data_IF_565577962301
#
_entry.id   IF_565577962301
#
_cell.length_a   1.000
_cell.length_b   1.000
_cell.length_c   1.000
_cell.angle_alpha   90.00
_cell.angle_beta   90.00
_cell.angle_gamma   90.00
#
_symmetry.space_group_name_H-M   'P 1'
#
loop_
_entity.id
_entity.type
_entity.pdbx_description
1 polymer ?
#
# COMPACT_ATOMS: atom_id res chain seq x y z
N UNK A 1 -4.28 -27.24 -22.41
CA UNK A 1 -5.41 -26.97 -22.42
C UNK A 1 -4.84 -25.73 -21.83
N UNK A 2 -4.34 -25.36 -20.73
CA UNK A 2 -3.92 -24.01 -19.87
C UNK A 2 -2.97 -22.96 -20.81
N UNK A 3 -2.12 -23.39 -21.47
CA UNK A 3 -1.07 -23.01 -22.35
C UNK A 3 -2.41 -22.35 -23.93
N UNK A 4 -3.03 -23.08 -24.30
CA UNK A 4 -4.28 -22.57 -25.29
C UNK A 4 -4.77 -21.52 -24.58
N UNK A 5 -5.62 -21.12 -23.15
CA UNK A 5 -6.28 -20.15 -22.30
C UNK A 5 -4.97 -19.10 -22.13
N UNK A 6 -3.75 -19.20 -22.10
CA UNK A 6 -2.59 -18.43 -21.42
C UNK A 6 -2.29 -17.41 -23.02
N UNK A 7 -2.11 -18.36 -23.68
CA UNK A 7 -2.17 -17.58 -25.54
C UNK A 7 -3.18 -16.96 -25.42
N UNK A 8 -4.46 -17.36 -25.47
CA UNK A 8 -5.50 -16.57 -25.87
C UNK A 8 -5.64 -14.95 -25.03
N UNK A 9 -5.72 -14.94 -23.35
CA UNK A 9 -5.57 -14.14 -22.76
C UNK A 9 -4.52 -12.82 -23.11
N UNK A 10 -3.36 -13.25 -23.52
CA UNK A 10 -2.01 -12.51 -23.66
C UNK A 10 -2.61 -11.67 -25.49
N UNK A 11 -3.29 -12.64 -26.19
CA UNK A 11 -3.41 -11.76 -27.72
C UNK A 11 -4.63 -10.71 -27.44
N UNK A 12 -5.30 -11.10 -26.35
CA UNK A 12 -6.38 -10.13 -26.03
C UNK A 12 -6.16 -8.94 -25.63
N UNK A 13 -4.94 -9.22 -24.51
CA UNK A 13 -4.38 -8.04 -23.90
C UNK A 13 -3.39 -7.22 -24.94
N UNK A 14 -2.55 -7.80 -25.54
CA UNK A 14 -1.75 -6.96 -26.99
C UNK A 14 -3.05 -6.64 -28.09
N UNK A 15 -4.22 -6.81 -27.97
CA UNK A 15 -4.81 -6.70 -29.16
C UNK A 15 -5.84 -4.90 -28.42
N UNK A 16 -5.64 -4.28 -27.21
CA UNK A 16 -5.83 -3.27 -26.53
C UNK A 16 -4.84 -2.98 -26.03
N UNK A 17 -3.78 -2.69 -26.31
CA UNK A 17 -2.47 -2.48 -25.62
C UNK A 17 -2.20 -0.20 -25.42
N UNK A 18 -2.51 -0.17 -27.13
CA UNK A 18 -2.87 1.71 -26.63
C UNK A 18 -4.36 1.92 -25.87
N UNK A 19 -4.88 1.37 -25.74
CA UNK A 19 -6.18 1.50 -24.74
C UNK A 19 -5.79 1.60 -23.70
N UNK A 20 -4.88 0.79 -22.85
CA UNK A 20 -4.47 0.64 -21.96
C UNK A 20 -3.56 1.24 -21.89
N UNK A 21 -2.72 2.01 -22.63
CA UNK A 21 -1.44 3.08 -22.17
C UNK A 21 -2.59 4.17 -22.38
N UNK A 22 -3.54 4.51 -22.97
CA UNK A 22 -3.88 5.63 -22.84
C UNK A 22 -4.92 5.54 -21.37
N UNK A 23 -5.35 4.82 -21.07
CA UNK A 23 -5.62 5.08 -19.51
C UNK A 23 -4.98 5.08 -18.35
N UNK A 24 -3.32 4.46 -18.36
CA UNK A 24 -2.54 4.62 -17.52
C UNK A 24 -2.26 6.60 -17.96
N UNK A 25 -1.53 6.77 -18.88
CA UNK A 25 -1.54 8.18 -19.46
C UNK A 25 -2.81 9.19 -18.61
N UNK A 26 -4.10 9.03 -18.61
CA UNK A 26 -4.89 9.75 -18.40
C UNK A 26 -4.88 9.86 -16.76
N UNK A 27 -4.93 9.22 -16.32
CA UNK A 27 -4.53 8.80 -14.58
C UNK A 27 -3.26 9.75 -13.91
N UNK A 28 -2.31 9.29 -14.86
CA UNK A 28 -1.17 10.01 -14.69
C UNK A 28 -0.86 11.32 -15.00
N UNK A 29 -1.83 11.67 -15.53
CA UNK A 29 -1.77 13.22 -16.07
C UNK A 29 -2.86 14.22 -14.91
N UNK A 30 -3.83 13.33 -14.13
CA UNK A 30 -4.99 13.60 -13.05
C UNK A 30 -4.52 12.82 -11.99
N UNK A 31 -3.78 13.43 -11.47
CA UNK A 31 -3.48 12.75 -9.82
C UNK A 31 -4.21 13.09 -8.75
N UNK A 32 -4.22 12.42 -7.78
CA UNK A 32 -5.50 12.43 -7.17
C UNK A 32 -5.34 12.06 -5.76
N UNK A 33 -5.04 12.53 -4.20
CA UNK A 33 -4.37 12.03 -2.77
C UNK A 33 -5.57 11.13 -2.58
N UNK A 34 -5.01 9.75 -1.96
CA UNK A 34 -5.79 9.33 -0.84
C UNK A 34 -7.13 9.51 -0.56
N UNK A 35 -8.18 8.68 -0.76
CA UNK A 35 -10.01 8.68 -0.37
C UNK A 35 -10.29 10.05 -1.28
N UNK A 36 -10.08 10.65 -2.46
CA UNK A 36 -10.11 11.36 -3.23
C UNK A 36 -10.06 10.83 -4.64
N UNK A 37 -9.69 9.89 -4.59
CA UNK A 37 -9.70 9.01 -6.44
C UNK A 37 -10.90 9.34 -7.23
N UNK A 38 -11.42 10.60 -7.51
CA UNK A 38 -13.11 10.86 -7.54
C UNK A 38 -12.70 10.49 -9.46
N UNK A 39 -12.14 10.77 -10.23
CA UNK A 39 -11.52 11.07 -11.43
C UNK A 39 -10.90 9.73 -11.93
N UNK A 40 -10.20 9.03 -11.17
CA UNK A 40 -9.39 7.76 -11.26
C UNK A 40 -10.77 6.71 -10.91
N UNK A 41 -11.42 6.64 -10.09
CA UNK A 41 -12.63 5.90 -9.92
C UNK A 41 -13.43 5.88 -11.00
N UNK A 42 -14.04 7.27 -11.62
CA UNK A 42 -14.47 7.16 -13.02
C UNK A 42 -13.72 6.19 -13.43
N UNK A 43 -12.79 6.99 -14.23
CA UNK A 43 -11.98 6.20 -15.44
C UNK A 43 -12.29 4.40 -15.29
N UNK A 44 -12.59 4.16 -14.01
CA UNK A 44 -11.97 2.65 -13.85
C UNK A 44 -13.44 2.16 -13.75
N UNK A 45 -14.64 2.70 -13.39
CA UNK A 45 -15.48 2.43 -14.15
C UNK A 45 -16.93 2.52 -15.15
N UNK A 46 -16.10 3.89 -16.07
CA UNK A 46 -16.31 3.59 -17.08
C UNK A 46 -15.88 2.46 -18.32
N UNK A 47 -14.55 2.03 -17.79
CA UNK A 47 -13.90 0.73 -18.62
C UNK A 47 -14.80 -0.16 -18.21
N UNK A 48 -14.93 -0.18 -16.87
CA UNK A 48 -15.94 -1.59 -16.81
C UNK A 48 -17.37 -1.48 -17.54
N UNK A 49 -18.19 -0.87 -17.64
CA UNK A 49 -19.40 -0.40 -18.27
C UNK A 49 -18.87 -0.72 -19.82
N UNK A 50 -17.76 -0.25 -20.25
CA UNK A 50 -17.47 -0.35 -21.42
C UNK A 50 -17.44 -1.54 -22.04
N UNK A 51 -16.84 -2.53 -21.18
CA UNK A 51 -16.59 -4.04 -21.43
C UNK A 51 -18.02 -4.86 -20.66
N UNK A 52 -18.83 -4.31 -20.21
CA UNK A 52 -19.89 -4.67 -19.58
C UNK A 52 -19.72 -6.02 -18.29
N UNK A 53 -19.01 -5.40 -17.44
CA UNK A 53 -18.09 -5.96 -16.20
C UNK A 53 -18.91 -5.70 -15.52
N UNK A 54 -19.33 -6.57 -14.75
CA UNK A 54 -20.31 -6.18 -13.41
C UNK A 54 -19.38 -5.49 -12.09
N UNK A 55 -19.67 -4.15 -11.83
CA UNK A 55 -18.94 -3.70 -10.36
C UNK A 55 -20.15 -2.85 -9.79
N UNK A 56 -19.53 -2.93 -8.03
CA UNK A 56 -19.91 -1.88 -7.12
C UNK A 56 -19.03 -0.80 -6.89
N UNK A 57 -19.32 0.70 -6.55
CA UNK A 57 -18.37 1.40 -6.23
C UNK A 57 -18.67 2.19 -4.69
N UNK A 58 -17.27 3.28 -4.04
CA UNK A 58 -17.90 3.69 -3.01
C UNK A 58 -17.31 2.85 -1.99
N UNK A 59 -16.15 1.93 -2.35
CA UNK A 59 -15.73 0.74 -1.27
C UNK A 59 -14.27 1.73 -0.99
N UNK A 60 -14.60 1.62 0.98
CA UNK A 60 -14.13 2.88 1.47
C UNK A 60 -13.75 4.09 0.44
N UNK A 61 -14.74 4.80 0.40
CA UNK A 61 -15.13 5.91 -0.38
C UNK A 61 -15.28 6.42 -1.44
N UNK A 62 -13.84 5.56 -2.48
CA UNK A 62 -13.29 5.28 -3.64
C UNK A 62 -13.12 4.51 -4.81
N UNK A 63 -13.01 3.33 -3.41
CA UNK A 63 -12.75 1.83 -3.88
C UNK A 63 -13.61 1.63 -5.47
N UNK A 64 -13.44 0.47 -6.32
CA UNK A 64 -14.27 0.20 -6.85
C UNK A 64 -14.24 -1.40 -7.43
N UNK A 65 -14.88 -2.28 -6.93
CA UNK A 65 -15.10 -3.96 -6.91
C UNK A 65 -15.43 -4.24 -8.02
N UNK A 66 -14.82 -5.24 -8.80
CA UNK A 66 -16.02 -5.83 -10.27
C UNK A 66 -15.59 -7.04 -9.86
N UNK A 67 -16.43 -8.23 -10.92
CA UNK A 67 -16.40 -9.31 -11.03
C UNK A 67 -16.50 -10.09 -12.12
N UNK A 68 -15.77 -10.96 -12.49
CA UNK A 68 -15.52 -11.27 -13.83
C UNK A 68 -16.02 -12.85 -13.38
N UNK A 69 -17.17 -13.47 -13.62
CA UNK A 69 -17.59 -14.51 -13.40
C UNK A 69 -16.79 -16.06 -14.26
N UNK A 70 -16.51 -16.46 -13.39
CA UNK A 70 -16.17 -17.96 -14.38
C UNK A 70 -17.34 -18.84 -14.62
N UNK A 71 -16.91 -20.72 -14.93
CA UNK A 71 -17.74 -21.25 -14.94
C UNK A 71 -18.72 -21.72 -14.10
N UNK A 72 -18.01 -21.69 -12.46
CA UNK A 72 -18.10 -21.92 -11.33
C UNK A 72 -17.48 -20.32 -10.62
N UNK A 73 -18.07 -20.13 -9.43
CA UNK A 73 -17.86 -19.30 -8.37
C UNK A 73 -17.52 -20.08 -7.04
N UNK A 74 -15.97 -21.28 -7.28
CA UNK A 74 -15.90 -22.40 -6.70
C UNK A 74 -14.81 -21.49 -5.89
N UNK A 75 -14.02 -20.39 -6.37
CA UNK A 75 -12.94 -19.87 -5.81
C UNK A 75 -13.11 -17.93 -6.53
N UNK A 76 -12.59 -17.51 -5.64
CA UNK A 76 -12.45 -15.69 -6.02
C UNK A 76 -11.03 -15.51 -5.40
N UNK A 77 -10.57 -15.00 -6.24
CA UNK A 77 -9.12 -14.71 -6.50
C UNK A 77 -9.48 -12.99 -6.84
N UNK A 78 -8.78 -12.25 -6.06
CA UNK A 78 -8.95 -10.80 -6.31
C UNK A 78 -7.72 -10.14 -6.98
N UNK A 79 -7.56 -9.35 -8.32
CA UNK A 79 -6.83 -8.42 -8.79
C UNK A 79 -6.75 -6.85 -8.21
N UNK A 80 -5.60 -6.70 -7.59
CA UNK A 80 -5.64 -5.47 -6.72
C UNK A 80 -4.69 -4.35 -7.58
N UNK A 81 -5.15 -3.28 -7.61
CA UNK A 81 -4.62 -2.12 -7.91
C UNK A 81 -4.63 -0.55 -7.14
N UNK A 82 -3.66 -0.07 -6.91
CA UNK A 82 -3.98 1.20 -6.40
C UNK A 82 -4.46 2.12 -6.98
N UNK A 83 -5.22 3.79 -6.12
CA UNK A 83 -5.64 4.66 -7.44
C UNK A 83 -4.99 5.95 -6.54
N UNK A 84 -4.61 6.08 -5.49
CA UNK A 84 -3.69 7.47 -4.93
C UNK A 84 -2.75 7.89 -5.61
N UNK A 85 -2.32 9.13 -5.60
CA UNK A 85 -1.16 9.50 -5.68
C UNK A 85 -0.54 9.81 -4.49
N UNK A 86 0.99 9.94 -4.08
CA UNK A 86 2.03 10.73 -3.68
C UNK A 86 2.11 12.04 -3.78
N UNK A 87 2.03 13.09 -2.61
CA UNK A 87 2.69 14.38 -2.91
C UNK A 87 4.04 14.39 -3.33
N UNK A 88 4.58 15.26 -4.59
CA UNK A 88 5.73 15.36 -5.17
C UNK A 88 5.69 16.85 -5.44
N UNK A 89 5.41 17.48 -5.35
CA UNK A 89 4.86 19.28 -6.20
C UNK A 89 6.12 19.58 -7.49
N UNK A 90 7.37 18.48 -7.44
CA UNK A 90 8.46 18.91 -8.07
C UNK A 90 8.49 17.97 -9.30
N UNK A 91 7.59 16.93 -9.19
CA UNK A 91 7.20 16.17 -10.50
C UNK A 91 6.63 16.44 -11.78
N UNK A 92 6.90 16.51 -12.70
CA UNK A 92 6.70 17.13 -14.06
C UNK A 92 5.24 17.04 -14.16
N UNK A 93 4.56 16.19 -13.62
CA UNK A 93 3.10 15.23 -14.04
C UNK A 93 2.26 16.34 -12.62
N UNK A 94 2.68 16.62 -11.45
CA UNK A 94 2.25 17.18 -10.40
C UNK A 94 1.05 18.05 -10.65
N UNK A 95 -0.24 17.73 -10.03
CA UNK A 95 -1.34 18.81 -9.57
C UNK A 95 -0.66 19.72 -8.95
N UNK A 96 -0.79 21.18 -9.35
CA UNK A 96 -0.37 22.60 -9.19
C UNK A 96 -0.49 22.66 -8.15
N UNK A 97 -2.18 22.52 -7.50
CA UNK A 97 -2.99 22.43 -6.51
C UNK A 97 -3.00 22.09 -5.19
N UNK A 98 -2.40 20.58 -5.56
CA UNK A 98 -2.31 19.32 -4.32
C UNK A 98 -0.95 19.27 -4.07
N UNK A 99 0.18 19.36 -4.92
CA UNK A 99 0.80 18.76 -5.39
C UNK A 99 1.12 16.86 -5.29
N UNK A 100 -0.09 16.28 -6.11
CA UNK A 100 -0.53 15.18 -5.70
C UNK A 100 0.63 14.67 -7.66
N UNK A 101 1.35 13.58 -7.58
CA UNK A 101 1.83 12.92 -8.51
C UNK A 101 1.99 11.69 -8.20
N UNK A 102 1.55 10.48 -9.45
CA UNK A 102 1.90 9.30 -9.01
C UNK A 102 3.41 8.56 -9.36
N UNK A 103 4.18 9.39 -8.55
CA UNK A 103 5.63 8.81 -8.33
C UNK A 103 5.45 7.90 -7.68
N UNK A 104 4.61 7.57 -7.09
CA UNK A 104 5.03 5.43 -6.35
C UNK A 104 4.07 4.52 -8.09
N UNK A 105 4.02 5.10 -8.41
CA UNK A 105 3.44 4.11 -9.90
C UNK A 105 1.92 3.29 -9.76
N UNK A 106 1.30 4.18 -9.03
CA UNK A 106 -0.25 3.43 -8.84
C UNK A 106 -1.09 3.56 -10.34
N UNK A 107 -0.40 4.66 -11.30
CA UNK A 107 -1.21 4.72 -12.48
C UNK A 107 -0.78 3.16 -13.26
N UNK A 108 0.34 2.63 -13.20
CA UNK A 108 1.18 1.88 -13.55
C UNK A 108 -0.26 0.60 -12.73
N UNK A 109 -0.16 0.39 -11.93
CA UNK A 109 -0.89 -0.29 -11.28
C UNK A 109 -2.46 -0.72 -11.90
N UNK A 110 -3.17 0.66 -11.83
CA UNK A 110 -4.56 0.68 -12.96
C UNK A 110 -4.81 0.42 -14.03
N UNK A 111 -3.41 0.59 -14.84
CA UNK A 111 -3.75 -0.01 -16.42
C UNK A 111 -3.79 -1.55 -16.54
N UNK A 112 -2.25 -1.80 -14.99
CA UNK A 112 -2.06 -3.65 -15.10
C UNK A 112 -3.51 -4.51 -14.72
N UNK A 113 -4.39 -3.55 -13.83
CA UNK A 113 -5.51 -4.16 -13.06
C UNK A 113 -6.72 -3.78 -14.81
N UNK A 114 -6.79 -3.04 -15.60
CA UNK A 114 -7.60 -2.69 -16.52
C UNK A 114 -7.31 -3.82 -17.49
N UNK A 115 -5.60 -3.95 -17.76
CA UNK A 115 -5.30 -4.79 -18.82
C UNK A 115 -6.03 -6.44 -18.30
N UNK A 116 -5.22 -6.88 -17.00
CA UNK A 116 -6.16 -8.24 -16.63
C UNK A 116 -7.71 -7.94 -16.85
N UNK A 117 -8.68 -7.02 -16.36
CA UNK A 117 -9.66 -7.39 -16.58
C UNK A 117 -10.25 -7.44 -17.92
N UNK A 118 -9.57 -6.70 -19.28
CA UNK A 118 -10.07 -6.82 -20.28
C UNK A 118 -9.80 -7.69 -21.28
N UNK A 119 -8.59 -8.44 -20.64
CA UNK A 119 -8.21 -9.67 -21.18
C UNK A 119 -8.66 -10.92 -20.93
N UNK A 120 -9.29 -11.17 -19.95
CA UNK A 120 -9.93 -11.78 -19.06
C UNK A 120 -11.47 -11.48 -19.57
N UNK A 121 -12.07 -10.77 -20.21
CA UNK A 121 -13.12 -10.44 -20.48
C UNK A 121 -13.43 -10.86 -22.11
N UNK A 122 -12.07 -10.44 -22.78
CA UNK A 122 -12.67 -10.30 -24.10
C UNK A 122 -12.25 -11.39 -24.74
N UNK A 123 -10.84 -12.45 -24.20
CA UNK A 123 -10.85 -13.41 -24.29
C UNK A 123 -11.73 -15.10 -24.37
N UNK A 124 -12.77 -14.77 -23.14
CA UNK A 124 -13.55 -15.74 -23.47
C UNK A 124 -13.16 -16.86 -22.07
N UNK A 125 -11.69 -16.48 -21.97
CA UNK A 125 -11.38 -17.56 -21.11
C UNK A 125 -11.95 -17.81 -19.35
N UNK A 126 -12.84 -17.00 -19.28
CA UNK A 126 -13.57 -17.15 -17.79
C UNK A 126 -14.33 -18.22 -17.88
N UNK A 127 -14.83 -18.77 -19.09
CA UNK A 127 -15.87 -20.19 -19.54
C UNK A 127 -15.22 -20.94 -18.98
N UNK A 128 -14.02 -21.37 -19.02
CA UNK A 128 -13.08 -22.46 -18.75
C UNK A 128 -12.40 -22.47 -17.22
N UNK A 129 -12.94 -21.40 -16.40
CA UNK A 129 -11.89 -21.15 -15.05
C UNK A 129 -13.27 -21.72 -14.12
N UNK A 130 -12.65 -22.25 -13.40
CA UNK A 130 -13.46 -22.96 -11.88
C UNK A 130 -13.58 -21.78 -10.97
N UNK A 131 -13.90 -20.83 -11.06
CA UNK A 131 -13.82 -19.62 -10.13
C UNK A 131 -13.90 -18.04 -10.78
N UNK A 132 -14.24 -16.88 -9.83
CA UNK A 132 -14.22 -15.77 -10.12
C UNK A 132 -12.91 -14.87 -9.95
N UNK A 133 -13.13 -13.87 -10.97
CA UNK A 133 -11.61 -13.00 -10.76
C UNK A 133 -12.80 -11.79 -10.25
N UNK A 134 -11.66 -11.50 -9.45
CA UNK A 134 -12.21 -9.87 -8.81
C UNK A 134 -11.16 -8.76 -9.04
N UNK A 135 -11.19 -8.29 -10.25
CA UNK A 135 -10.61 -6.44 -10.23
C UNK A 135 -10.99 -5.42 -8.92
N UNK A 136 -9.81 -5.06 -8.30
CA UNK A 136 -10.55 -4.30 -7.29
C UNK A 136 -9.43 -3.23 -7.68
N UNK A 137 -9.89 -1.80 -7.53
CA UNK A 137 -9.35 -0.75 -7.39
C UNK A 137 -9.24 -0.09 -6.08
N UNK A 138 -8.53 0.13 -4.91
CA UNK A 138 -8.62 -0.11 -3.53
C UNK A 138 -7.91 1.45 -3.80
N UNK A 139 -8.60 2.62 -2.60
CA UNK A 139 -7.62 3.54 -2.49
C UNK A 139 -6.78 3.49 -1.64
N UNK A 140 -6.13 4.85 -1.24
CA UNK A 140 -5.53 5.67 -0.35
C UNK A 140 -4.47 4.89 0.57
N UNK A 141 -3.21 4.15 -0.61
CA UNK A 141 -2.72 3.06 -0.01
C UNK A 141 -1.44 4.53 0.74
N UNK A 142 -1.07 5.30 0.17
CA UNK A 142 -0.01 6.09 0.78
C UNK A 142 -1.15 7.02 2.05
N UNK A 143 -0.13 6.68 2.99
CA UNK A 143 -0.29 7.36 4.50
C UNK A 143 0.08 8.48 4.15
N UNK A 144 -0.47 9.70 3.62
CA UNK A 144 -0.04 10.82 3.63
C UNK A 144 -1.69 11.63 4.01
N UNK A 145 -1.59 13.03 4.13
CA UNK A 145 -2.42 13.90 4.71
C UNK A 145 -3.52 13.23 6.19
N UNK A 146 -2.75 13.02 7.40
CA UNK A 146 -3.26 12.61 8.40
C UNK A 146 -4.19 13.26 8.76
N UNK A 147 -4.11 14.38 8.31
CA UNK A 147 -5.39 15.52 9.63
C UNK A 147 -6.59 15.63 8.41
N UNK A 148 -6.36 15.16 7.15
CA UNK A 148 -7.34 15.05 6.80
C UNK A 148 -8.06 13.58 6.90
N UNK A 149 -7.58 12.99 7.01
CA UNK A 149 -8.06 11.38 7.49
C UNK A 149 -8.53 11.35 8.93
N UNK A 150 -8.06 12.23 9.37
CA UNK A 150 -8.36 12.03 10.86
C UNK A 150 -9.78 12.88 11.08
N UNK A 151 -10.10 14.12 10.17
CA UNK A 151 -11.55 14.67 9.92
C UNK A 151 -12.20 13.75 9.30
N UNK A 152 -11.92 12.83 8.48
CA UNK A 152 -12.98 11.55 8.04
C UNK A 152 -13.29 10.70 8.97
N UNK A 153 -12.38 10.50 9.93
CA UNK A 153 -12.40 9.70 10.79
C UNK A 153 -13.70 10.31 12.06
N UNK A 154 -13.51 11.50 12.17
CA UNK A 154 -14.48 12.09 13.21
C UNK A 154 -15.49 12.32 13.01
N UNK A 155 -16.02 12.79 11.38
CA UNK A 155 -16.98 12.77 10.35
C UNK A 155 -17.96 11.00 10.84
N UNK A 156 -17.08 10.34 11.24
CA UNK A 156 -17.49 8.43 11.11
C UNK A 156 -17.62 8.33 9.06
N UNK A 157 -16.45 9.20 8.58
CA UNK A 157 -16.66 7.72 7.33
C UNK A 157 -15.76 6.99 6.90
N UNK A 158 -14.88 7.15 7.73
CA UNK A 158 -13.70 5.96 7.87
C UNK A 158 -13.25 5.95 9.05
N UNK A 159 -12.82 4.50 9.52
CA UNK A 159 -11.89 4.11 10.86
C UNK A 159 -10.81 4.26 10.90
N UNK A 160 -10.03 2.98 9.88
CA UNK A 160 -8.75 3.35 9.37
C UNK A 160 -8.20 4.07 8.47
N UNK A 161 -6.85 4.48 8.23
CA UNK A 161 -6.52 5.69 7.61
C UNK A 161 -5.47 4.87 6.55
N UNK A 162 -5.35 3.59 6.41
CA UNK A 162 -5.06 2.83 5.27
C UNK A 162 -6.48 2.31 4.43
N UNK A 163 -6.16 2.40 3.21
CA UNK A 163 -7.03 1.54 2.01
C UNK A 163 -7.84 0.56 2.49
N UNK A 164 -6.63 -0.46 2.19
CA UNK A 164 -6.93 -2.10 2.55
C UNK A 164 -7.53 -1.87 3.99
N UNK A 165 -6.68 -1.82 5.02
CA UNK A 165 -7.50 -1.80 6.44
C UNK A 165 -8.63 -1.45 6.78
N UNK A 166 -9.32 -0.07 5.87
CA UNK A 166 -10.42 -0.11 5.75
C UNK A 166 -11.61 -0.72 5.18
N UNK A 167 -11.00 -1.57 4.04
CA UNK A 167 -11.80 -2.17 3.30
C UNK A 167 -11.92 -3.95 3.63
N UNK A 168 -10.63 -4.17 4.24
CA UNK A 168 -11.43 -5.22 5.40
C UNK A 168 -12.14 -4.84 6.45
N UNK A 169 -12.17 -3.54 6.93
CA UNK A 169 -13.25 -3.62 8.59
C UNK A 169 -14.62 -3.15 7.60
N UNK A 170 -14.86 -2.75 6.38
CA UNK A 170 -16.28 -3.12 5.55
C UNK A 170 -16.34 -4.00 5.25
N UNK A 171 -15.62 -5.36 5.35
CA UNK A 171 -16.06 -6.73 4.62
C UNK A 171 -16.13 -6.51 3.47
N UNK A 172 -15.27 -5.89 2.48
CA UNK A 172 -15.30 -6.03 1.14
C UNK A 172 -14.30 -6.81 0.58
N UNK A 173 -13.68 -7.17 1.74
CA UNK A 173 -12.83 -8.51 1.22
C UNK A 173 -13.29 -9.97 1.66
N UNK A 174 -14.39 -9.95 2.22
CA UNK A 174 -15.01 -11.76 3.36
C UNK A 174 -15.53 -12.28 2.21
N UNK A 175 -15.71 -12.12 1.00
CA UNK A 175 -15.99 -13.00 0.08
C UNK A 175 -14.72 -13.37 -1.12
N UNK A 176 -13.41 -13.00 -0.68
CA UNK A 176 -12.46 -13.10 -1.48
C UNK A 176 -11.34 -13.88 -0.95
N UNK A 177 -10.80 -15.09 -1.81
CA UNK A 177 -10.08 -16.53 -1.15
C UNK A 177 -8.67 -16.11 -1.52
N UNK A 178 -8.27 -15.18 -2.10
CA UNK A 178 -6.81 -15.06 -2.70
C UNK A 178 -6.69 -14.18 -2.89
N UNK A 179 -5.32 -12.62 -2.73
CA UNK A 179 -5.40 -11.73 -3.87
C UNK A 179 -4.16 -11.47 -4.05
N UNK A 180 -3.78 -10.81 -4.98
CA UNK A 180 -2.74 -10.62 -5.90
C UNK A 180 -2.48 -9.17 -6.24
N UNK A 181 -1.35 -8.42 -5.91
CA UNK A 181 -1.16 -7.18 -6.14
C UNK A 181 0.26 -6.95 -6.76
N UNK A 182 0.58 -5.98 -7.96
CA UNK A 182 1.91 -5.99 -8.53
C UNK A 182 2.18 -4.57 -8.51
N UNK A 183 3.50 -4.12 -7.90
CA UNK A 183 3.82 -3.14 -8.30
C UNK A 183 5.53 -2.66 -8.93
N UNK A 184 5.80 -1.65 -9.10
CA UNK A 184 7.31 -1.03 -10.05
C UNK A 184 8.11 -1.52 -8.78
N UNK A 185 9.36 -1.27 -9.41
CA UNK A 185 10.54 -1.64 -8.54
C UNK A 185 10.85 0.15 -8.01
N UNK A 186 11.66 -0.24 -6.08
CA UNK A 186 11.49 1.45 -5.97
C UNK A 186 12.71 1.87 -6.57
N UNK A 187 13.22 1.45 -7.51
CA UNK A 187 14.45 2.14 -8.27
C UNK A 187 13.86 1.80 -9.76
N UNK A 188 14.29 3.20 -10.56
CA UNK A 188 14.49 2.79 -12.06
C UNK A 188 15.57 1.61 -12.44
N UNK A 189 15.24 0.73 -12.84
CA UNK A 189 15.97 -0.36 -13.61
C UNK A 189 16.10 -0.53 -15.50
N UNK A 190 17.41 -0.66 -16.18
CA UNK A 190 17.05 -1.02 -17.32
C UNK A 190 17.05 -2.16 -17.90
N UNK A 191 17.32 -3.33 -16.50
CA UNK A 191 16.97 -5.08 -17.35
C UNK A 191 15.04 -4.73 -16.88
N UNK A 192 14.28 -5.69 -17.72
CA UNK A 192 13.27 -6.32 -17.99
C UNK A 192 13.55 -7.59 -16.54
N UNK A 193 12.90 -7.42 -15.46
CA UNK A 193 12.75 -8.61 -14.36
C UNK A 193 11.45 -8.33 -13.90
N UNK A 194 10.84 -9.14 -13.03
CA UNK A 194 10.29 -9.21 -11.52
C UNK A 194 11.15 -9.86 -10.58
N UNK A 195 10.94 -9.43 -9.70
CA UNK A 195 11.14 -9.67 -8.38
C UNK A 195 9.59 -10.06 -7.55
N UNK A 196 10.44 -11.45 -6.69
CA UNK A 196 9.43 -11.75 -5.68
C UNK A 196 9.90 -12.62 -4.43
N UNK A 197 8.79 -12.83 -3.60
CA UNK A 197 9.00 -13.15 -2.29
C UNK A 197 9.31 -11.79 -1.65
N UNK A 198 10.36 -11.64 -0.80
CA UNK A 198 10.49 -10.75 0.37
C UNK A 198 9.62 -10.66 1.49
N UNK A 199 9.86 -9.46 2.40
CA UNK A 199 9.18 -9.44 3.33
C UNK A 199 9.03 -7.69 3.70
N UNK A 200 8.14 -7.27 4.03
CA UNK A 200 8.65 -6.19 4.39
C UNK A 200 8.03 -5.17 6.08
N UNK A 201 8.90 -4.00 6.18
CA UNK A 201 8.02 -3.54 7.48
C UNK A 201 6.74 -3.48 7.56
N UNK A 202 6.33 -3.56 8.89
CA UNK A 202 4.99 -2.60 9.11
C UNK A 202 4.79 -1.03 9.93
N UNK A 203 3.84 -0.59 10.23
CA UNK A 203 4.24 0.24 10.96
C UNK A 203 3.19 1.06 11.92
N UNK A 204 3.31 1.55 13.11
CA UNK A 204 2.70 2.55 13.90
C UNK A 204 2.72 3.83 12.95
N UNK A 205 1.80 4.84 12.67
CA UNK A 205 1.51 6.30 12.96
C UNK A 205 1.53 7.25 14.26
N UNK A 206 1.90 8.07 14.33
CA UNK A 206 2.02 8.77 15.32
C UNK A 206 1.91 10.45 15.19
N UNK A 207 1.00 10.71 16.03
CA UNK A 207 0.67 12.51 16.49
C UNK A 207 0.92 12.73 17.57
N UNK A 208 2.28 13.24 17.76
CA UNK A 208 2.22 14.09 19.22
C UNK A 208 2.33 15.19 19.00
N UNK A 209 2.16 15.91 20.49
CA UNK A 209 2.00 17.01 20.79
C UNK A 209 2.49 17.23 22.20
N UNK A 210 3.24 18.50 22.51
CA UNK A 210 4.34 18.35 23.41
C UNK A 210 3.48 20.27 23.58
N UNK A 211 3.05 20.03 25.36
CA UNK A 211 2.57 21.07 25.81
C UNK A 211 3.36 21.54 26.89
N UNK A 212 3.51 23.01 27.01
CA UNK A 212 4.41 23.62 28.00
C UNK A 212 4.00 24.79 28.39
N UNK A 213 4.30 25.95 28.45
CA UNK A 213 3.79 26.73 29.26
C UNK A 213 4.45 28.52 28.19
N UNK A 214 4.05 29.37 27.99
CA UNK A 214 4.16 30.31 27.26
C UNK A 214 4.78 31.45 28.64
N UNK A 215 5.68 32.22 27.97
CA UNK A 215 6.11 33.02 28.70
C UNK A 215 7.31 34.10 27.68
N UNK A 216 7.98 35.55 28.51
CA UNK A 216 8.66 36.00 27.31
C UNK A 216 9.98 35.71 27.51
N UNK A 217 10.12 35.12 26.41
CA UNK A 217 11.36 34.58 25.85
C UNK A 217 12.67 35.40 26.82
N UNK A 218 13.03 36.58 27.13
CA UNK A 218 14.13 37.62 27.06
C UNK A 218 13.88 37.71 28.70
N UNK A 219 12.63 38.30 29.07
CA UNK A 219 12.88 39.06 30.22
C UNK A 219 12.05 38.02 31.87
N UNK A 220 11.73 37.02 31.37
CA UNK A 220 10.56 36.17 32.26
C UNK A 220 10.64 34.46 31.29
N UNK A 221 11.84 33.87 31.33
CA UNK A 221 11.91 32.82 30.65
C UNK A 221 11.66 31.60 31.67
N UNK A 222 12.37 32.03 32.91
CA UNK A 222 11.98 30.91 34.29
C UNK A 222 10.50 30.75 34.64
N UNK A 223 9.36 31.60 33.94
CA UNK A 223 8.26 31.24 34.20
C UNK A 223 7.59 29.93 33.38
N UNK A 224 8.01 30.39 31.64
CA UNK A 224 7.82 29.23 31.09
C UNK A 224 8.18 27.72 31.12
N UNK A 225 7.49 26.98 30.21
CA UNK A 225 7.83 25.20 30.27
C UNK A 225 7.91 25.27 28.34
N UNK A 226 9.18 24.95 28.32
CA UNK A 226 9.89 25.07 26.67
C UNK A 226 9.43 23.67 25.86
N UNK A 227 7.85 23.57 25.17
CA UNK A 227 7.38 22.37 24.99
C UNK A 227 8.59 22.04 23.65
N UNK A 228 9.50 22.88 22.96
CA UNK A 228 10.69 22.61 21.92
C UNK A 228 11.39 22.26 22.58
N UNK A 229 12.11 22.30 23.89
CA UNK A 229 13.06 21.56 24.60
C UNK A 229 12.65 20.40 24.97
N UNK A 230 11.57 20.52 25.56
CA UNK A 230 10.55 18.44 25.70
C UNK A 230 10.81 18.00 24.50
N UNK A 231 10.72 17.96 23.40
CA UNK A 231 10.71 17.46 21.92
C UNK A 231 12.01 17.43 22.17
N UNK A 232 13.22 18.23 22.35
CA UNK A 232 14.49 17.65 21.18
C UNK A 232 14.59 16.59 22.38
N UNK A 233 14.88 16.94 23.85
CA UNK A 233 15.12 16.26 24.80
C UNK A 233 14.36 14.88 24.45
N UNK A 234 13.23 14.39 24.48
CA UNK A 234 12.69 13.36 23.98
C UNK A 234 12.77 12.16 22.95
N UNK A 235 13.48 13.63 21.37
CA UNK A 235 13.82 12.58 20.68
C UNK A 235 15.24 12.23 20.59
N UNK A 236 16.25 12.92 21.45
CA UNK A 236 17.72 12.66 22.01
C UNK A 236 17.31 11.32 22.53
N UNK A 237 16.42 11.03 23.61
CA UNK A 237 16.16 9.73 24.40
C UNK A 237 15.49 8.34 23.75
N UNK A 238 14.56 8.44 22.96
CA UNK A 238 14.44 7.54 21.05
C UNK A 238 15.61 7.65 20.76
N UNK A 239 16.91 8.49 20.29
CA UNK A 239 17.77 8.04 19.78
C UNK A 239 18.57 7.02 20.83
N UNK A 240 18.66 7.34 21.84
CA UNK A 240 19.19 6.31 23.40
C UNK A 240 18.94 4.74 22.96
N UNK A 241 17.61 4.84 22.41
CA UNK A 241 17.04 3.49 22.44
C UNK A 241 17.46 3.02 21.66
N UNK A 242 18.45 3.00 20.57
CA UNK A 242 18.90 2.82 19.01
C UNK A 242 19.52 1.21 19.24
N UNK A 243 20.14 1.24 20.18
CA UNK A 243 21.14 -0.26 21.09
C UNK A 243 20.24 -0.53 21.04
N UNK A 244 19.00 -0.92 21.81
CA UNK A 244 18.30 -1.56 22.64
C UNK A 244 17.59 -2.38 21.46
N UNK A 245 17.24 -2.27 20.10
CA UNK A 245 16.64 -2.94 19.39
C UNK A 245 17.66 -3.72 18.89
N UNK A 246 16.81 -4.94 18.35
CA UNK A 246 17.70 -5.97 17.65
C UNK A 246 18.10 -5.58 15.92
N UNK A 247 19.11 -6.25 15.41
CA UNK A 247 19.31 -5.72 13.89
C UNK A 247 18.36 -6.02 13.23
N UNK A 248 18.35 -7.65 13.30
CA UNK A 248 17.11 -8.34 12.52
C UNK A 248 15.66 -8.27 12.80
N UNK A 249 15.38 -6.91 13.67
CA UNK A 249 13.78 -6.23 13.48
C UNK A 249 13.64 -5.47 12.80
N UNK A 250 14.51 -4.79 12.13
CA UNK A 250 14.92 -4.05 11.48
C UNK A 250 14.32 -2.67 11.75
N UNK A 251 14.64 -2.17 13.30
CA UNK A 251 13.14 -0.86 13.06
C UNK A 251 13.77 0.13 12.72
N UNK A 252 12.75 1.30 12.48
CA UNK A 252 12.63 2.61 12.20
C UNK A 252 12.36 3.59 12.62
N UNK A 253 12.68 4.44 12.59
CA UNK A 253 11.90 5.96 14.17
C UNK A 253 12.44 6.96 12.88
N UNK A 254 11.28 7.64 12.33
CA UNK A 254 12.07 8.86 11.82
C UNK A 254 10.47 10.14 11.72
N UNK A 255 10.27 11.11 12.60
CA UNK A 255 10.00 12.16 13.01
C UNK A 255 9.92 13.19 12.12
N UNK A 256 8.95 14.08 12.03
CA UNK A 256 8.92 15.46 11.23
C UNK A 256 8.24 16.36 12.58
N UNK A 257 8.84 17.73 12.78
CA UNK A 257 8.04 18.49 13.63
C UNK A 257 7.28 19.49 12.65
N UNK A 258 5.97 19.38 12.59
CA UNK A 258 5.13 20.04 11.94
C UNK A 258 4.74 21.20 12.23
N UNK A 259 4.85 21.81 13.98
CA UNK A 259 5.02 22.76 14.63
C UNK A 259 5.91 22.95 15.88
N UNK A 260 7.03 24.04 15.48
CA UNK A 260 8.27 24.03 16.44
C UNK A 260 7.95 25.37 17.60
N UNK A 261 6.66 26.40 17.72
CA UNK A 261 6.21 27.04 17.88
C UNK A 261 5.89 28.33 17.34
N UNK A 262 5.68 29.43 17.76
CA UNK A 262 5.16 30.63 17.26
C UNK A 262 6.39 31.79 16.77
N UNK A 263 6.58 31.85 17.53
CA UNK A 263 7.19 33.53 17.77
C UNK A 263 8.45 33.20 18.43
N UNK A 264 9.51 33.87 17.92
CA UNK A 264 11.11 33.72 18.42
C UNK A 264 11.09 34.42 19.86
N UNK A 265 10.52 35.24 20.52
CA UNK A 265 10.55 36.15 21.40
C UNK A 265 9.73 35.49 22.62
N UNK A 266 8.62 34.84 22.47
CA UNK A 266 7.79 33.90 23.05
C UNK A 266 8.62 32.50 23.44
N UNK A 267 8.40 31.96 24.63
CA UNK A 267 8.70 30.18 24.95
C UNK A 267 7.96 29.32 24.53
N UNK A 268 8.61 28.81 23.52
CA UNK A 268 7.17 27.73 23.18
C UNK A 268 6.18 26.74 23.87
N UNK A 269 4.91 27.42 23.42
CA UNK A 269 3.98 26.25 24.98
C UNK A 269 3.34 25.41 23.99
N UNK A 270 3.60 24.44 22.50
CA UNK A 270 3.04 23.94 21.61
C UNK A 270 4.27 23.62 20.93
N UNK A 271 4.36 22.19 20.92
CA UNK A 271 5.08 21.45 19.69
C UNK A 271 4.18 20.21 18.81
N UNK A 272 4.01 20.47 17.90
CA UNK A 272 3.42 19.04 17.43
C UNK A 272 4.15 18.36 16.43
N UNK A 273 4.84 17.46 16.09
CA UNK A 273 5.28 16.07 15.35
C UNK A 273 4.19 15.20 14.74
N UNK A 274 4.89 14.43 13.70
CA UNK A 274 4.01 13.31 12.76
C UNK A 274 5.46 12.27 12.90
N UNK A 275 5.38 11.00 13.37
CA UNK A 275 6.03 10.00 12.91
C UNK A 275 5.63 8.44 12.38
N UNK A 276 6.40 7.59 12.55
CA UNK A 276 6.33 6.40 12.07
C UNK A 276 6.91 5.69 12.82
N UNK A 277 6.62 4.51 13.49
CA UNK A 277 7.40 3.47 14.46
C UNK A 277 7.32 2.30 13.64
N UNK A 278 8.70 1.81 12.70
CA UNK A 278 8.42 0.77 11.81
C UNK A 278 9.52 -0.22 12.18
N UNK A 279 8.86 -1.87 12.13
CA UNK A 279 9.34 -2.92 12.57
C UNK A 279 8.93 -4.23 11.29
N UNK A 280 10.00 -5.46 11.42
CA UNK A 280 9.84 -6.36 10.06
C UNK A 280 8.79 -7.68 10.82
N UNK A 281 8.54 -7.12 12.47
CA UNK A 281 7.44 -8.08 12.84
C UNK A 281 6.52 -7.52 13.33
N UNK A 282 4.98 -7.81 13.88
CA UNK A 282 4.22 -6.97 15.02
C UNK A 282 4.47 -6.98 16.31
N UNK A 283 5.10 -8.55 16.89
CA UNK A 283 5.92 -8.18 17.91
C UNK A 283 6.87 -6.86 18.06
N UNK A 284 8.21 -7.04 17.25
CA UNK A 284 9.35 -6.22 17.21
C UNK A 284 8.81 -4.68 16.86
N UNK A 285 7.56 -4.12 16.20
CA UNK A 285 6.43 -2.79 16.46
C UNK A 285 6.07 -2.57 17.19
N UNK A 286 5.59 -3.76 17.99
CA UNK A 286 4.98 -3.23 19.37
C UNK A 286 5.64 -2.80 20.32
N UNK A 287 7.11 -3.76 20.79
CA UNK A 287 8.06 -3.25 21.33
C UNK A 287 8.81 -1.91 21.26
N UNK A 288 8.71 -1.71 19.77
CA UNK A 288 9.53 -0.32 19.27
C UNK A 288 8.74 0.43 19.74
N UNK A 289 7.63 0.44 19.20
CA UNK A 289 6.37 1.63 19.81
C UNK A 289 6.60 2.04 21.54
N UNK A 290 6.62 0.76 22.16
CA UNK A 290 6.71 1.82 23.99
C UNK A 290 7.72 2.32 24.24
N UNK A 291 8.63 1.41 23.81
CA UNK A 291 9.76 2.01 23.66
C UNK A 291 10.01 3.55 23.56
N UNK A 292 9.68 3.84 22.87
CA UNK A 292 9.38 5.42 21.97
C UNK A 292 8.39 5.76 23.04
N UNK A 293 7.14 5.51 23.23
CA UNK A 293 6.46 5.89 23.65
C UNK A 293 6.84 6.46 25.27
N UNK A 294 7.35 5.56 25.68
CA UNK A 294 8.13 5.73 27.12
C UNK A 294 9.24 6.62 27.27
N UNK A 295 10.10 6.83 25.98
CA UNK A 295 11.29 7.97 25.46
C UNK A 295 10.48 9.47 25.54
N UNK A 296 9.50 9.36 24.46
CA UNK A 296 8.56 10.70 24.66
C UNK A 296 8.25 11.29 26.04
N UNK A 297 7.74 9.94 26.42
CA UNK A 297 6.97 10.61 28.00
C UNK A 297 8.31 11.06 29.14
N UNK A 298 9.14 10.39 28.96
CA UNK A 298 10.40 10.83 29.90
C UNK A 298 11.07 12.05 29.24
N UNK A 299 11.15 12.40 27.99
CA UNK A 299 11.30 14.05 27.63
C UNK A 299 10.53 14.95 27.80
N UNK A 300 9.66 15.06 27.74
CA UNK A 300 8.41 15.77 28.31
C UNK A 300 8.85 15.98 29.96
N UNK A 301 8.51 15.08 30.39
CA UNK A 301 8.71 15.02 32.16
C UNK A 301 10.08 15.63 32.28
N UNK A 302 11.31 15.69 31.98
CA UNK A 302 12.49 15.95 32.41
C UNK A 302 13.02 17.43 32.59
N UNK A 303 11.95 18.15 31.57
CA UNK A 303 11.27 19.64 32.11
C UNK A 303 10.23 20.11 32.46
N UNK A 304 9.36 19.13 32.96
CA UNK A 304 8.28 19.97 33.54
C UNK A 304 6.87 19.73 32.10
N UNK A 305 7.68 19.41 31.12
CA UNK A 305 5.99 19.47 30.27
C UNK A 305 4.87 18.23 30.08
N UNK A 306 4.01 18.22 29.51
CA UNK A 306 3.30 17.60 29.27
C UNK A 306 3.58 16.86 28.01
N UNK A 307 3.36 15.81 27.54
CA UNK A 307 2.96 15.15 25.71
C UNK A 307 2.24 14.07 25.91
N UNK A 308 1.10 14.32 24.36
CA UNK A 308 -0.61 13.83 24.18
C UNK A 308 0.29 13.19 23.37
N UNK A 309 0.24 11.39 23.04
CA UNK A 309 0.91 10.66 21.92
C UNK A 309 -0.54 10.12 21.28
N UNK A 310 -0.79 9.74 20.13
CA UNK A 310 -1.97 9.23 19.76
C UNK A 310 -1.58 8.51 18.34
N UNK A 311 -1.08 7.40 18.97
CA UNK A 311 -0.97 6.38 18.08
C UNK A 311 -2.07 5.72 16.94
N UNK A 312 -1.61 5.66 15.82
CA UNK A 312 -2.77 5.42 14.64
C UNK A 312 -2.09 4.02 13.98
N UNK A 313 -3.08 2.80 13.72
CA UNK A 313 -2.89 1.66 13.29
C UNK A 313 -2.27 2.26 12.05
N UNK A 314 -1.26 1.68 11.56
CA UNK A 314 -0.28 1.59 9.85
C UNK A 314 -0.76 0.65 9.24
N UNK A 315 0.32 0.03 8.85
CA UNK A 315 -0.34 -1.14 8.02
C UNK A 315 0.99 -2.60 8.97
N UNK A 316 0.44 -3.42 8.52
CA UNK A 316 1.54 -4.76 9.09
C UNK A 316 2.43 -5.17 8.46
N UNK A 317 3.03 -6.03 8.83
CA UNK A 317 4.40 -6.60 8.44
C UNK A 317 4.00 -7.53 6.50
N UNK A 318 4.20 -7.43 5.85
CA UNK A 318 4.33 -7.91 4.30
C UNK A 318 4.42 -9.18 4.65
N UNK A 319 4.15 -10.26 4.19
CA UNK A 319 4.38 -11.90 4.06
C UNK A 319 3.57 -12.13 2.85
N UNK A 320 4.80 -12.77 1.55
CA UNK A 320 4.16 -13.25 0.33
C UNK A 320 3.81 -14.56 0.94
N UNK A 321 2.95 -15.62 0.66
CA UNK A 321 2.17 -17.25 0.01
C UNK A 321 3.44 -17.62 -1.02
N UNK A 322 4.38 -18.75 0.10
CA UNK A 322 5.17 -18.91 -1.04
C UNK A 322 4.74 -19.88 -2.37
N UNK A 323 3.82 -20.75 -1.39
CA UNK A 323 3.00 -21.51 -2.76
C UNK A 323 2.42 -20.62 -3.91
N UNK A 324 1.77 -19.79 -3.59
CA UNK A 324 1.29 -18.80 -4.62
C UNK A 324 2.14 -18.00 -5.07
N UNK A 325 3.31 -17.88 -4.50
CA UNK A 325 4.49 -16.92 -5.46
C UNK A 325 5.29 -18.37 -6.41
N UNK A 326 5.25 -19.74 -6.00
CA UNK A 326 5.67 -20.53 -6.76
C UNK A 326 5.53 -20.93 -8.23
N UNK A 327 3.74 -20.72 -7.91
CA UNK A 327 3.12 -20.99 -9.32
C UNK A 327 3.53 -19.23 -10.31
N UNK A 328 3.50 -18.44 -9.61
CA UNK A 328 3.69 -16.75 -10.36
C UNK A 328 4.80 -17.27 -10.73
N UNK A 329 6.22 -17.33 -9.85
CA UNK A 329 7.52 -17.29 -10.65
C UNK A 329 7.43 -18.26 -11.86
N UNK A 330 6.83 -19.66 -12.28
CA UNK A 330 6.91 -20.91 -13.29
C UNK A 330 5.94 -19.70 -14.14
N UNK A 331 4.92 -18.85 -14.28
CA UNK A 331 4.59 -17.82 -15.32
C UNK A 331 5.34 -17.24 -15.75
N UNK A 332 6.18 -16.53 -14.84
CA UNK A 332 7.82 -15.47 -15.21
C UNK A 332 8.27 -15.72 -16.00
N UNK A 333 9.09 -17.15 -15.41
CA UNK A 333 9.82 -17.85 -16.10
C UNK A 333 9.26 -18.34 -17.96
N UNK A 334 8.09 -18.95 -17.76
CA UNK A 334 7.56 -19.28 -19.37
C UNK A 334 7.54 -17.92 -20.02
N UNK A 335 7.54 -16.64 -19.39
CA UNK A 335 7.34 -15.34 -20.02
C UNK A 335 8.27 -14.69 -20.61
N UNK A 336 9.15 -14.90 -19.70
CA UNK A 336 10.11 -13.74 -19.92
C UNK A 336 11.96 -15.02 -19.64
N UNK A 337 11.90 -15.46 -19.34
CA UNK A 337 13.01 -16.29 -19.33
C UNK A 337 13.64 -16.95 -18.14
N UNK A 338 14.72 -17.58 -17.80
CA UNK A 338 15.44 -17.56 -16.80
C UNK A 338 15.75 -16.73 -16.28
N UNK A 339 16.66 -15.30 -16.70
CA UNK A 339 17.26 -14.64 -16.00
C UNK A 339 16.46 -13.57 -15.63
N UNK A 340 14.75 -13.74 -15.55
CA UNK A 340 14.12 -12.50 -15.62
C UNK A 340 13.34 -12.64 -14.16
N UNK A 341 13.45 -13.31 -13.12
CA UNK A 341 13.51 -13.42 -11.70
C UNK A 341 14.37 -13.03 -10.88
N UNK A 342 14.31 -12.25 -9.45
CA UNK A 342 15.04 -12.10 -8.61
C UNK A 342 14.28 -12.12 -7.34
N UNK A 343 14.92 -13.18 -6.27
CA UNK A 343 14.34 -12.79 -4.95
C UNK A 343 14.80 -12.10 -4.18
N UNK A 344 13.35 -11.31 -3.90
CA UNK A 344 13.55 -10.56 -3.24
C UNK A 344 13.94 -10.54 -1.38
N UNK A 345 15.11 -9.76 -0.34
CA UNK A 345 14.92 -10.37 0.62
C UNK A 345 14.05 -9.10 1.83
N UNK A 346 14.25 -8.78 3.16
CA UNK A 346 13.59 -7.94 3.73
C UNK A 346 13.73 -6.14 2.98
N UNK A 347 12.28 -5.56 3.18
CA UNK A 347 12.75 -4.49 2.71
C UNK A 347 12.36 -3.15 4.27
N UNK A 348 12.82 -2.65 4.08
CA UNK A 348 12.20 -1.46 5.52
C UNK A 348 11.17 -0.99 5.20
N UNK A 349 10.44 -0.55 3.76
CA UNK A 349 9.32 -0.13 3.18
C UNK A 349 7.89 -0.66 4.46
N UNK A 350 6.93 -0.05 3.70
CA UNK A 350 5.61 -0.61 4.07
C UNK A 350 4.68 -0.84 2.82
N UNK A 351 3.50 -1.40 3.24
CA UNK A 351 2.62 -1.44 2.22
C UNK A 351 0.99 -2.04 2.62
N UNK A 352 0.33 -1.94 2.84
CA UNK A 352 -1.03 -1.80 3.33
C UNK A 352 -1.30 -3.27 2.93
N UNK A 353 -0.94 -4.17 1.65
CA UNK A 353 -0.75 -5.52 1.46
C UNK A 353 -0.20 -6.27 2.82
N UNK A 354 0.37 -5.75 3.40
CA UNK A 354 1.08 -6.32 4.59
C UNK A 354 -0.70 -6.83 5.09
N UNK A 355 -1.73 -5.84 5.75
CA UNK A 355 -2.84 -5.98 6.22
C UNK A 355 -3.40 -7.33 5.67
N UNK A 356 -3.71 -7.65 4.42
CA UNK A 356 -3.93 -9.05 3.88
C UNK A 356 -3.59 -9.96 3.92
N UNK A 357 -2.04 -10.09 3.66
CA UNK A 357 -0.96 -11.42 4.11
C UNK A 357 -1.28 -11.97 5.29
N UNK A 358 -2.15 -11.29 6.51
CA UNK A 358 -2.09 -11.73 7.89
C UNK A 358 -3.96 -12.67 7.63
N UNK A 359 -4.47 -12.32 7.11
CA UNK A 359 -5.49 -12.78 6.97
C UNK A 359 -6.16 -13.83 6.01
N UNK A 360 -5.22 -13.68 4.72
CA UNK A 360 -5.64 -14.45 3.46
C UNK A 360 -4.02 -14.32 2.95
N UNK A 361 -4.08 -15.62 1.90
CA UNK A 361 -2.93 -15.76 0.79
C UNK A 361 -2.37 -14.80 -0.14
N UNK A 362 -1.62 -14.26 -0.05
CA UNK A 362 -1.04 -13.20 -0.86
C UNK A 362 -0.23 -13.16 -1.32
N UNK A 363 0.43 -13.10 -2.94
CA UNK A 363 1.38 -12.24 -3.06
C UNK A 363 1.67 -10.76 -3.79
N UNK A 364 2.79 -10.33 -3.50
CA UNK A 364 3.16 -8.70 -3.97
C UNK A 364 4.54 -8.69 -4.99
N UNK A 365 4.60 -9.08 -5.96
CA UNK A 365 5.89 -9.28 -6.58
C UNK A 365 5.99 -7.71 -7.31
N UNK A 366 7.62 -7.35 -7.55
CA UNK A 366 7.41 -6.29 -8.00
C UNK A 366 8.07 -6.59 -9.76
N UNK A 367 8.00 -5.34 -10.49
CA UNK A 367 9.07 -5.64 -11.55
C UNK A 367 9.58 -4.23 -12.07
N UNK A 368 11.01 -4.93 -12.44
CA UNK A 368 11.86 -3.62 -13.04
C UNK A 368 12.14 -3.89 -14.61
N UNK A 369 12.79 -2.78 -15.10
CA UNK A 369 12.96 -2.46 -16.60
C UNK A 369 11.97 -1.55 -16.98
N UNK A 370 10.91 -1.27 -16.27
CA UNK A 370 9.70 -0.52 -17.60
C UNK A 370 9.73 1.01 -16.88
N UNK A 371 10.44 1.37 -15.90
CA UNK A 371 10.49 2.47 -15.29
C UNK A 371 11.53 3.23 -15.14
N UNK A 372 12.14 4.57 -15.01
CA UNK A 372 13.57 4.98 -14.29
C UNK A 372 13.11 6.00 -13.16
N UNK A 373 14.46 6.52 -12.77
CA UNK A 373 14.31 7.16 -11.77
C UNK A 373 13.66 6.25 -10.20
N UNK A 374 14.18 6.86 -8.98
CA UNK A 374 13.51 6.38 -7.40
C UNK A 374 12.15 6.85 -7.68
N UNK A 375 11.14 6.12 -7.32
CA UNK A 375 9.71 6.19 -6.46
C UNK A 375 9.67 6.80 -5.56
N UNK A 376 8.75 8.04 -5.63
CA UNK A 376 8.67 9.46 -4.51
C UNK A 376 9.50 10.26 -5.05
N UNK A 377 10.29 10.34 -6.08
CA UNK A 377 10.68 11.60 -6.77
C UNK A 377 10.40 11.93 -7.62
N UNK A 378 10.65 13.23 -8.25
CA UNK A 378 10.72 13.87 -9.83
C UNK A 378 11.12 13.51 -10.80
N UNK A 379 11.98 12.39 -10.93
CA UNK A 379 12.80 11.46 -11.70
C UNK A 379 11.55 10.42 -12.46
N UNK A 380 10.81 9.72 -11.36
CA UNK A 380 10.07 8.22 -11.61
C UNK A 380 9.40 8.78 -12.83
N UNK A 381 8.92 8.02 -13.89
CA UNK A 381 8.44 7.91 -15.36
C UNK A 381 8.88 6.53 -16.06
N UNK A 382 7.87 6.46 -16.72
CA UNK A 382 7.58 5.08 -17.05
C UNK A 382 8.93 5.29 -18.30
N UNK A 383 9.14 4.33 -19.15
CA UNK A 383 10.35 4.35 -20.28
C UNK A 383 9.24 3.18 -21.07
N UNK A 384 9.24 1.76 -20.69
CA UNK A 384 9.15 0.89 -21.68
C UNK A 384 7.00 0.55 -21.08
N UNK A 385 6.41 0.67 -21.89
CA UNK A 385 5.03 0.48 -21.60
C UNK A 385 4.63 -1.12 -21.52
N UNK A 386 5.25 -1.61 -22.31
CA UNK A 386 5.28 -3.16 -22.73
C UNK A 386 5.68 -4.24 -21.29
N UNK A 387 6.56 -3.25 -20.60
CA UNK A 387 6.99 -3.73 -19.51
C UNK A 387 6.10 -3.65 -17.98
N UNK A 388 5.20 -2.44 -18.28
CA UNK A 388 5.04 -1.35 -17.12
C UNK A 388 3.55 -1.99 -17.09
N UNK A 389 3.04 -2.53 -17.99
CA UNK A 389 1.90 -2.27 -18.48
C UNK A 389 1.24 -3.67 -19.04
N UNK A 390 1.72 -4.46 -19.49
CA UNK A 390 1.44 -5.40 -20.75
C UNK A 390 1.85 -6.87 -19.95
N UNK A 391 2.89 -6.84 -19.74
CA UNK A 391 3.86 -8.01 -19.45
C UNK A 391 3.56 -8.52 -17.95
N UNK A 392 3.45 -7.68 -16.79
CA UNK A 392 3.06 -7.80 -15.32
C UNK A 392 1.43 -8.09 -15.81
N UNK A 393 0.72 -8.09 -16.21
CA UNK A 393 -0.75 -8.02 -16.48
C UNK A 393 -0.98 -9.69 -16.91
N UNK A 394 0.30 -10.06 -18.02
CA UNK A 394 -0.07 -11.55 -18.46
C UNK A 394 0.43 -12.08 -17.17
N UNK A 395 1.62 -12.04 -16.51
CA UNK A 395 2.02 -12.78 -15.59
C UNK A 395 0.99 -13.26 -14.38
N UNK A 396 0.13 -11.87 -14.06
CA UNK A 396 -0.72 -11.85 -13.03
C UNK A 396 -2.05 -12.75 -14.00
N UNK A 397 -2.53 -12.97 -15.01
CA UNK A 397 -3.79 -13.36 -15.52
C UNK A 397 -3.37 -14.93 -15.61
N UNK A 398 -2.11 -14.82 -16.23
CA UNK A 398 -1.45 -16.66 -16.42
C UNK A 398 -1.64 -17.25 -15.25
N UNK A 399 -1.47 -16.77 -14.06
CA UNK A 399 -1.31 -17.20 -12.73
C UNK A 399 -2.47 -17.85 -12.08
N UNK A 400 -3.60 -16.63 -12.38
CA UNK A 400 -5.07 -16.97 -12.34
C UNK A 400 -5.57 -18.40 -13.15
N UNK A 401 -5.38 -18.45 -14.23
CA UNK A 401 -5.38 -19.46 -15.08
C UNK A 401 -4.74 -20.74 -14.76
N UNK A 402 -3.92 -20.89 -14.17
CA UNK A 402 -3.43 -21.95 -13.32
C UNK A 402 -4.50 -22.34 -12.00
N UNK A 403 -4.34 -21.04 -11.43
CA UNK A 403 -5.26 -21.71 -10.19
C UNK A 403 -6.73 -21.82 -10.04
N UNK A 404 -7.40 -21.45 -11.30
CA UNK A 404 -8.85 -21.76 -11.90
C UNK A 404 -9.11 -22.68 -12.46
N UNK A 405 -8.02 -23.44 -13.24
CA UNK A 405 -8.81 -24.53 -14.07
C UNK A 405 -8.78 -25.84 -13.36
N UNK A 406 -9.10 -26.96 -13.81
CA UNK A 406 -8.87 -28.38 -13.34
C UNK A 406 -9.69 -28.30 -11.99
N UNK A 407 -10.92 -27.88 -12.12
CA UNK A 407 -11.66 -27.37 -10.76
C UNK A 407 -10.74 -26.69 -9.99
N UNK A 408 -10.41 -25.73 -9.91
CA UNK A 408 -9.22 -24.83 -8.83
C UNK A 408 -8.59 -25.66 -8.01
N UNK A 409 -8.12 -26.65 -8.30
CA UNK A 409 -7.05 -27.76 -8.12
C UNK A 409 -6.02 -26.98 -6.90
N UNK A 410 -4.71 -26.29 -7.81
CA UNK A 410 -3.88 -25.47 -7.06
C UNK A 410 -4.19 -24.40 -5.84
N UNK A 411 -5.99 -23.47 -6.08
CA UNK A 411 -6.35 -22.88 -5.41
C UNK A 411 -6.37 -23.29 -4.27
N UNK A 412 -7.41 -24.86 -4.20
CA UNK A 412 -7.33 -25.43 -2.80
C UNK A 412 -6.29 -26.15 -2.30
N UNK A 413 -5.28 -26.38 -2.97
CA UNK A 413 -4.17 -26.80 -2.53
C UNK A 413 -3.45 -25.58 -1.19
N UNK A 414 -3.46 -24.71 -1.92
CA UNK A 414 -3.11 -23.16 -1.29
C UNK A 414 -3.62 -23.10 -0.03
N UNK A 415 -5.41 -23.20 -0.51
CA UNK A 415 -6.06 -23.27 0.66
C UNK A 415 -6.13 -23.82 1.95
N UNK A 416 -6.25 -25.52 1.75
CA UNK A 416 -5.84 -25.66 2.61
C UNK A 416 -4.70 -26.38 3.55
N UNK A 417 -3.04 -25.62 2.99
CA UNK A 417 -2.35 -25.62 3.87
C UNK A 417 -1.85 -24.15 4.12
N UNK A 418 -2.72 -23.73 3.91
CA UNK A 418 -2.46 -21.54 4.29
C UNK A 418 -3.35 -21.84 5.45
N UNK A 419 -2.19 -21.50 6.69
CA UNK A 419 -2.76 -20.72 8.23
C UNK A 419 -2.68 -19.29 8.24
N UNK A 420 -3.82 -18.53 8.45
CA UNK A 420 -3.69 -17.28 8.72
C UNK A 420 -2.94 -16.99 10.06
N UNK A 421 -1.90 -15.62 9.60
CA UNK A 421 -1.54 -15.25 11.15
C UNK A 421 -2.76 -14.44 12.32
N UNK A 422 -3.51 -14.36 11.12
CA UNK A 422 -4.90 -13.63 12.52
C UNK A 422 -5.92 -14.04 11.81
N UNK A 423 -7.39 -14.11 12.27
CA UNK A 423 -8.51 -14.00 11.70
C UNK A 423 -8.98 -12.54 11.47
N UNK A 424 -9.35 -12.19 10.44
CA UNK A 424 -10.46 -10.72 10.33
C UNK A 424 -10.66 -10.06 11.93
N UNK A 425 -11.51 -11.24 12.89
CA UNK A 425 -12.03 -10.59 13.96
C UNK A 425 -10.63 -10.18 14.71
N UNK A 426 -9.44 -11.21 14.84
CA UNK A 426 -8.41 -10.67 15.61
C UNK A 426 -7.91 -9.46 14.85
N UNK A 427 -7.57 -9.61 13.56
CA UNK A 427 -6.75 -8.49 13.26
C UNK A 427 -7.75 -7.13 13.67
N UNK A 428 -8.89 -6.98 13.14
CA UNK A 428 -9.58 -5.72 13.85
C UNK A 428 -9.93 -5.15 15.44
N UNK A 429 -9.45 -6.40 16.35
CA UNK A 429 -9.07 -6.32 17.75
C UNK A 429 -7.55 -5.84 18.03
N UNK A 430 -6.45 -6.48 16.85
CA UNK A 430 -5.48 -5.63 17.11
C UNK A 430 -5.36 -4.23 16.91
N UNK A 431 -6.21 -3.84 15.33
CA UNK A 431 -5.95 -2.34 14.96
C UNK A 431 -6.28 -1.61 16.37
N UNK A 432 -7.55 -1.88 16.87
CA UNK A 432 -8.00 -1.26 17.66
C UNK A 432 -7.58 -1.42 19.19
N UNK A 433 -6.41 -1.97 19.11
CA UNK A 433 -5.93 -2.00 20.38
C UNK A 433 -4.27 -0.47 20.46
N UNK A 434 -4.22 -0.44 19.18
CA UNK A 434 -3.33 0.62 18.85
C UNK A 434 -4.10 1.90 18.82
N UNK A 435 -3.38 2.63 20.29
CA UNK A 435 -4.21 3.84 20.95
C UNK A 435 -3.25 4.88 22.22
#
# INVERSE_FOLDING_TARGET
>A
MQDLLKQKVCEAIYAHKEEIITLANSIANEPELGFKEIKTSQKITDLFEKYEIPYTRGHAITGVKARLQGKSSKRKIAILGEMDAIICHDHPLSNMETGAAHACGHNVQMAILAACAIGLKTSGVMQALDGDVIPFAVPAEEYVEIEYRNRLKEQGKLKYFGGKSELIRCGDFDDIDMAMMMHVSMQGEEKRRIDVGGTSNGFIGKMIRFKGKEAHAGSAPHEGINALNAALIALTAVNAQRETFRDEDCVRFHPIITKGGDLVNVVPAEVCMESYVRAKTVKAMMDANQKVNRALKGGAMAIGAEVEINDMPGFLPMINNLTLTTIYEKNVLELLGEDSIEHLGHSSGSTDMGDLSHIMPVIHPWFGGGTKGTVHTREFAVTDDEMAYLLPAITMVATIIDLLTNQAEQAEEILQDYQPEMTKEAYLQFMESIH
#
